data_IF_287441802364
#
_entry.id   IF_287441802364
#
_cell.length_a   1.000
_cell.length_b   1.000
_cell.length_c   1.000
_cell.angle_alpha   90.00
_cell.angle_beta   90.00
_cell.angle_gamma   90.00
#
_symmetry.space_group_name_H-M   'P 1'
#
loop_
_entity.id
_entity.type
_entity.pdbx_description
1 polymer ?
#
# COMPACT_ATOMS: atom_id res chain seq x y z
N UNK A 1 136.24 -30.15 13.69
CA UNK A 1 137.23 -30.73 15.02
C UNK A 1 137.44 -32.03 14.62
N UNK A 2 138.80 -32.00 14.44
CA UNK A 2 139.59 -32.84 14.15
C UNK A 2 140.46 -33.52 15.13
N UNK A 3 140.45 -35.14 15.35
CA UNK A 3 141.29 -35.50 16.28
C UNK A 3 142.41 -35.19 16.78
N UNK A 4 143.17 -34.64 17.37
CA UNK A 4 144.84 -34.93 18.15
C UNK A 4 145.11 -36.05 18.15
N UNK A 5 145.97 -36.38 17.57
CA UNK A 5 146.50 -37.53 17.90
C UNK A 5 148.20 -37.06 18.59
N UNK A 6 147.80 -37.51 20.33
CA UNK A 6 148.70 -37.55 20.98
C UNK A 6 150.00 -38.35 20.47
N UNK A 7 151.22 -37.52 20.58
CA UNK A 7 152.51 -38.40 20.95
C UNK A 7 153.70 -37.28 20.02
N UNK A 8 154.26 -36.21 20.68
CA UNK A 8 154.93 -35.28 20.61
C UNK A 8 156.12 -35.85 21.88
N UNK A 9 156.45 -37.57 21.46
CA UNK A 9 157.69 -37.84 22.25
C UNK A 9 158.83 -36.73 21.39
N UNK A 10 159.52 -36.58 21.62
CA UNK A 10 160.84 -36.11 21.03
C UNK A 10 161.47 -36.87 19.75
N UNK A 11 160.41 -36.86 18.47
CA UNK A 11 160.98 -37.35 17.28
C UNK A 11 162.42 -37.14 16.81
N UNK A 12 163.06 -37.96 16.90
CA UNK A 12 164.47 -37.41 16.49
C UNK A 12 164.41 -36.77 15.24
N UNK A 13 165.10 -36.34 14.72
CA UNK A 13 165.45 -35.80 13.43
C UNK A 13 165.26 -37.13 12.36
N UNK A 14 166.15 -37.94 12.52
CA UNK A 14 165.44 -39.37 11.80
C UNK A 14 163.76 -39.47 11.26
N UNK A 15 163.04 -39.27 12.57
CA UNK A 15 161.79 -39.38 12.18
C UNK A 15 160.99 -38.98 11.53
N UNK A 16 161.43 -37.38 11.49
CA UNK A 16 161.06 -36.27 11.06
C UNK A 16 161.53 -36.62 9.50
N UNK A 17 162.78 -37.29 9.12
CA UNK A 17 162.98 -37.28 7.74
C UNK A 17 161.99 -38.19 6.93
N UNK A 18 161.41 -39.51 8.19
CA UNK A 18 160.25 -40.25 7.19
C UNK A 18 159.03 -39.35 7.14
N UNK A 19 159.18 -38.96 8.21
CA UNK A 19 157.34 -38.39 8.27
C UNK A 19 157.41 -37.00 6.70
N UNK A 20 158.45 -35.89 6.83
CA UNK A 20 158.39 -35.32 5.75
C UNK A 20 158.52 -35.91 4.32
N UNK A 21 159.46 -37.01 4.04
CA UNK A 21 159.38 -37.66 2.68
C UNK A 21 157.82 -38.44 2.49
N UNK A 22 157.35 -39.05 3.45
CA UNK A 22 156.03 -39.16 3.35
C UNK A 22 154.81 -38.36 2.64
N UNK A 23 155.05 -36.81 3.42
CA UNK A 23 154.48 -36.30 3.14
C UNK A 23 154.61 -36.00 1.61
N UNK A 24 155.90 -35.43 1.17
CA UNK A 24 156.35 -35.09 -0.42
C UNK A 24 155.31 -35.93 -1.36
N UNK A 25 156.09 -37.43 -0.66
CA UNK A 25 155.08 -38.49 -1.39
C UNK A 25 153.58 -38.59 -1.60
N UNK A 26 153.09 -38.16 -0.61
CA UNK A 26 151.53 -37.61 -0.50
C UNK A 26 151.00 -36.51 -1.37
N UNK A 27 151.71 -35.87 -1.89
CA UNK A 27 151.59 -34.45 -2.42
C UNK A 27 151.96 -35.20 -4.16
N UNK A 28 152.71 -35.88 -3.75
CA UNK A 28 153.61 -36.21 -5.83
C UNK A 28 154.43 -35.81 -6.06
N UNK A 29 155.42 -35.20 -4.99
CA UNK A 29 156.63 -34.24 -4.93
C UNK A 29 157.69 -35.13 -5.18
N UNK A 30 158.75 -34.76 -5.48
CA UNK A 30 160.19 -35.92 -5.86
C UNK A 30 160.75 -35.41 -4.23
N UNK A 31 160.86 -36.64 -3.44
CA UNK A 31 161.72 -36.85 -2.43
C UNK A 31 162.95 -36.83 -2.18
N UNK A 32 163.72 -35.07 -2.64
CA UNK A 32 164.97 -35.02 -2.55
C UNK A 32 165.59 -34.19 -0.99
N UNK A 33 167.15 -34.63 -0.89
CA UNK A 33 167.47 -33.79 0.07
C UNK A 33 167.75 -32.94 0.52
N UNK A 34 167.69 -32.06 -0.01
CA UNK A 34 168.04 -30.70 -0.15
C UNK A 34 166.33 -29.89 0.48
N UNK A 35 165.15 -30.75 -0.49
CA UNK A 35 163.85 -30.01 0.16
C UNK A 35 163.34 -30.66 1.38
N UNK A 36 164.07 -31.89 2.19
CA UNK A 36 163.38 -32.04 3.49
C UNK A 36 164.34 -31.80 4.50
N UNK A 37 165.56 -31.15 4.09
CA UNK A 37 166.26 -30.16 4.90
C UNK A 37 165.78 -28.90 4.61
N UNK A 38 165.02 -28.19 4.28
CA UNK A 38 164.88 -27.18 4.01
C UNK A 38 162.97 -26.75 4.91
N UNK A 39 162.56 -27.84 4.91
CA UNK A 39 160.98 -28.36 5.65
C UNK A 39 161.67 -28.42 7.05
N UNK A 40 162.88 -29.48 7.31
CA UNK A 40 163.13 -29.24 8.66
C UNK A 40 163.58 -27.75 9.64
N UNK A 41 164.44 -27.64 8.56
CA UNK A 41 165.04 -25.87 8.40
C UNK A 41 164.28 -25.08 9.14
N UNK A 42 162.93 -24.92 8.27
CA UNK A 42 161.92 -24.36 8.75
C UNK A 42 161.19 -24.42 9.60
N UNK A 43 160.73 -25.73 9.69
CA UNK A 43 159.84 -25.77 10.82
C UNK A 43 160.50 -26.17 12.26
N UNK A 44 161.18 -26.47 12.23
CA UNK A 44 161.93 -27.16 13.78
C UNK A 44 163.35 -26.04 13.98
N UNK A 45 163.66 -25.73 12.97
CA UNK A 45 165.01 -24.57 13.13
C UNK A 45 166.30 -25.36 13.50
N UNK A 46 165.74 -26.90 13.50
CA UNK A 46 167.84 -27.22 13.86
C UNK A 46 168.24 -27.81 11.98
N UNK A 47 169.07 -27.31 11.88
CA UNK A 47 170.42 -27.99 10.66
C UNK A 47 170.05 -29.28 10.83
N UNK A 48 169.36 -30.41 10.06
CA UNK A 48 169.60 -31.73 9.73
C UNK A 48 171.04 -32.00 9.22
N UNK A 49 172.06 -32.79 9.20
CA UNK A 49 173.10 -33.45 8.58
C UNK A 49 172.54 -33.96 7.36
N UNK A 50 172.88 -33.51 6.14
CA UNK A 50 173.06 -34.18 4.60
C UNK A 50 172.94 -35.68 4.75
N UNK A 51 174.03 -36.08 5.34
CA UNK A 51 174.30 -37.70 5.23
C UNK A 51 173.63 -38.29 5.98
N UNK A 52 173.05 -38.03 7.38
CA UNK A 52 172.14 -38.44 7.79
C UNK A 52 170.38 -38.57 7.14
N UNK A 53 170.60 -37.38 6.78
CA UNK A 53 168.90 -37.40 5.57
C UNK A 53 168.74 -38.38 4.19
N UNK A 54 170.03 -38.74 3.94
CA UNK A 54 170.50 -39.45 2.74
C UNK A 54 170.16 -40.80 3.25
N UNK A 55 170.91 -41.15 4.03
CA UNK A 55 171.07 -42.42 4.76
C UNK A 55 169.01 -42.60 5.04
N UNK A 56 168.53 -42.20 5.69
CA UNK A 56 167.09 -41.97 6.08
C UNK A 56 166.49 -42.09 4.95
N UNK A 57 166.60 -41.30 3.71
CA UNK A 57 165.71 -41.30 2.67
C UNK A 57 165.83 -42.90 1.72
N UNK A 58 166.87 -43.57 1.58
CA UNK A 58 167.19 -44.16 1.00
C UNK A 58 166.02 -45.61 2.14
N UNK A 59 166.10 -45.71 3.27
CA UNK A 59 165.51 -46.65 4.31
C UNK A 59 163.73 -46.06 4.01
N UNK A 60 163.72 -45.11 3.70
CA UNK A 60 162.03 -44.59 2.99
C UNK A 60 162.10 -45.17 1.89
N UNK A 61 162.72 -45.11 0.91
CA UNK A 61 162.57 -45.53 -0.14
C UNK A 61 162.37 -47.34 -0.25
N UNK A 62 163.30 -47.87 0.50
CA UNK A 62 163.32 -49.28 0.67
C UNK A 62 161.89 -49.89 1.24
N UNK A 63 161.06 -49.01 2.18
CA UNK A 63 160.61 -49.29 2.61
C UNK A 63 159.34 -49.23 1.56
N UNK A 64 158.42 -48.04 1.54
CA UNK A 64 157.48 -47.26 0.37
C UNK A 64 157.49 -48.33 -0.77
N UNK A 65 158.59 -48.56 -1.64
CA UNK A 65 158.87 -48.50 -2.54
C UNK A 65 158.08 -49.88 -2.97
N UNK A 66 158.27 -51.43 -2.11
CA UNK A 66 157.20 -52.53 -2.30
C UNK A 66 155.92 -52.12 -2.40
N UNK A 67 155.43 -51.14 -1.35
CA UNK A 67 153.74 -50.98 -1.03
C UNK A 67 153.48 -50.15 -2.38
N UNK A 68 153.94 -49.26 -2.28
CA UNK A 68 153.73 -48.33 -3.96
C UNK A 68 153.36 -49.69 -5.40
N UNK A 69 154.59 -50.33 -5.41
CA UNK A 69 154.62 -51.55 -6.26
C UNK A 69 153.22 -52.64 -6.21
N UNK A 70 152.92 -53.00 -4.86
CA UNK A 70 151.75 -53.72 -4.65
C UNK A 70 150.49 -53.01 -5.28
N UNK A 71 150.35 -51.91 -4.70
CA UNK A 71 149.29 -51.09 -5.05
C UNK A 71 149.02 -50.86 -6.90
N UNK A 72 150.42 -50.45 -7.24
CA UNK A 72 149.91 -50.32 -9.06
C UNK A 72 149.68 -51.87 -9.41
N UNK A 73 150.26 -52.97 -8.65
CA UNK A 73 149.81 -54.28 -9.33
C UNK A 73 148.75 -54.96 -8.85
N UNK A 74 147.45 -53.96 -8.24
CA UNK A 74 146.32 -54.54 -7.90
C UNK A 74 145.79 -54.68 -9.18
N UNK A 75 144.63 -55.94 -9.67
CA UNK A 75 144.21 -56.19 -10.80
C UNK A 75 142.42 -54.76 -10.33
N UNK A 76 142.29 -54.38 -11.58
CA UNK A 76 141.07 -53.68 -11.29
C UNK A 76 139.78 -54.57 -11.16
N UNK A 77 138.82 -53.90 -10.62
CA UNK A 77 137.57 -54.35 -10.82
C UNK A 77 136.94 -55.23 -12.14
N UNK A 78 137.05 -56.71 -12.46
CA UNK A 78 136.46 -56.59 -13.58
C UNK A 78 135.66 -55.89 -14.01
N UNK A 79 135.97 -55.78 -15.38
CA UNK A 79 134.45 -55.21 -16.45
C UNK A 79 133.21 -56.01 -16.15
N UNK A 80 132.95 -57.01 -16.13
CA UNK A 80 131.99 -57.78 -15.71
C UNK A 80 131.35 -57.85 -14.61
N UNK A 81 131.96 -57.04 -13.82
CA UNK A 81 131.28 -57.32 -12.37
C UNK A 81 130.70 -55.29 -12.58
N UNK A 82 131.36 -53.98 -13.42
CA UNK A 82 130.74 -53.05 -13.83
C UNK A 82 129.33 -53.25 -14.70
N UNK A 83 129.78 -53.99 -15.47
CA UNK A 83 128.35 -54.18 -16.27
C UNK A 83 127.44 -54.71 -15.68
N UNK A 84 127.59 -55.86 -14.43
CA UNK A 84 126.42 -56.18 -13.70
C UNK A 84 125.80 -55.50 -13.02
N UNK A 85 126.44 -54.21 -12.21
CA UNK A 85 125.81 -52.98 -11.20
C UNK A 85 125.48 -52.46 -12.45
N UNK A 86 125.81 -52.08 -13.73
CA UNK A 86 125.26 -51.14 -14.55
C UNK A 86 123.82 -51.58 -15.04
N UNK A 87 123.62 -52.98 -15.35
CA UNK A 87 122.00 -54.05 -15.13
C UNK A 87 121.17 -53.82 -14.57
N UNK A 88 121.78 -54.01 -13.03
CA UNK A 88 121.48 -53.28 -12.14
C UNK A 88 120.69 -52.34 -11.47
N UNK A 89 121.10 -51.54 -12.04
CA UNK A 89 120.96 -50.47 -11.96
C UNK A 89 119.82 -49.73 -12.86
N UNK A 90 119.74 -50.14 -14.37
CA UNK A 90 119.24 -49.72 -15.59
C UNK A 90 117.71 -50.41 -14.86
N UNK A 91 117.38 -51.57 -14.25
CA UNK A 91 116.55 -52.34 -13.81
C UNK A 91 115.78 -51.45 -12.86
N UNK A 92 116.56 -51.06 -11.88
CA UNK A 92 116.32 -49.98 -11.00
C UNK A 92 115.39 -49.07 -11.51
N UNK A 93 116.40 -48.07 -12.10
CA UNK A 93 115.91 -47.08 -13.00
C UNK A 93 114.70 -47.01 -13.62
N UNK A 94 114.56 -48.69 -14.51
CA UNK A 94 113.13 -48.64 -15.17
C UNK A 94 111.79 -49.16 -14.04
N UNK A 95 112.70 -49.55 -13.51
CA UNK A 95 110.83 -49.88 -12.02
C UNK A 95 110.84 -48.80 -11.48
N UNK A 96 111.23 -47.50 -11.39
CA UNK A 96 111.15 -46.10 -10.42
C UNK A 96 110.57 -45.35 -11.41
N UNK A 97 111.06 -45.40 -12.83
CA UNK A 97 110.36 -44.41 -13.74
C UNK A 97 108.38 -45.43 -14.33
N UNK A 98 109.03 -46.76 -14.16
CA UNK A 98 107.43 -46.98 -14.07
C UNK A 98 106.46 -46.86 -12.84
N UNK A 99 107.30 -46.94 -11.75
CA UNK A 99 106.45 -46.61 -10.51
C UNK A 99 106.19 -45.20 -10.94
N UNK A 100 106.65 -43.91 -10.91
CA UNK A 100 106.12 -42.87 -11.13
C UNK A 100 105.18 -43.03 -12.25
N UNK A 101 104.98 -42.85 -12.89
CA UNK A 101 104.46 -43.25 -14.58
C UNK A 101 103.20 -43.65 -13.83
N UNK A 102 103.32 -44.89 -13.16
CA UNK A 102 101.75 -44.95 -12.29
C UNK A 102 101.00 -44.19 -11.15
N UNK A 103 102.00 -43.52 -10.32
CA UNK A 103 101.86 -42.68 -9.33
C UNK A 103 100.98 -41.42 -10.18
N UNK A 104 101.84 -41.29 -11.15
CA UNK A 104 101.23 -39.82 -11.90
C UNK A 104 100.19 -40.12 -12.48
N UNK A 105 99.39 -41.37 -13.02
CA UNK A 105 98.42 -41.40 -13.86
C UNK A 105 97.62 -41.42 -12.72
N UNK A 106 97.44 -42.12 -11.31
CA UNK A 106 96.57 -42.55 -10.46
C UNK A 106 95.94 -40.65 -9.50
N UNK A 107 97.02 -39.99 -9.53
CA UNK A 107 97.34 -38.74 -9.07
C UNK A 107 96.34 -38.09 -10.27
N UNK A 108 96.55 -38.09 -11.46
CA UNK A 108 95.52 -37.67 -12.39
C UNK A 108 94.53 -38.04 -12.84
N UNK A 109 94.08 -39.13 -12.32
CA UNK A 109 92.83 -39.75 -12.46
C UNK A 109 91.69 -39.24 -10.96
N UNK A 110 92.55 -39.13 -9.83
CA UNK A 110 91.69 -38.28 -8.47
C UNK A 110 91.96 -37.02 -8.92
N UNK A 111 92.60 -36.53 -9.56
CA UNK A 111 92.55 -34.97 -9.91
C UNK A 111 91.01 -34.74 -10.76
N UNK A 112 91.37 -35.49 -12.02
CA UNK A 112 90.51 -35.16 -12.76
C UNK A 112 88.65 -35.99 -12.29
N UNK A 113 88.83 -36.70 -11.74
CA UNK A 113 87.88 -37.37 -10.27
C UNK A 113 86.85 -36.10 -9.58
N UNK A 114 88.14 -35.46 -9.03
CA UNK A 114 88.27 -34.03 -7.99
C UNK A 114 87.22 -33.20 -8.70
N UNK A 115 88.13 -32.86 -10.06
CA UNK A 115 87.31 -32.15 -10.42
C UNK A 115 86.01 -32.20 -11.24
N UNK A 116 85.62 -33.56 -11.61
CA UNK A 116 84.40 -33.81 -12.32
C UNK A 116 82.95 -33.88 -10.81
N UNK A 117 83.93 -34.07 -9.46
CA UNK A 117 83.10 -33.85 -8.55
C UNK A 117 82.53 -32.77 -8.28
N UNK A 118 83.62 -31.83 -8.23
CA UNK A 118 83.13 -30.21 -8.11
C UNK A 118 82.81 -29.64 -8.82
N UNK A 119 82.73 -30.11 -10.23
CA UNK A 119 81.38 -29.30 -11.40
C UNK A 119 79.82 -30.19 -11.12
N UNK A 120 79.88 -31.35 -10.47
CA UNK A 120 78.84 -31.57 -10.51
C UNK A 120 78.27 -31.04 -8.80
N UNK A 121 78.89 -31.05 -7.95
CA UNK A 121 78.93 -30.21 -6.61
C UNK A 121 77.82 -28.70 -7.08
N UNK A 122 78.72 -27.70 -7.98
CA UNK A 122 78.32 -26.84 -8.48
C UNK A 122 77.20 -26.63 -9.04
N UNK A 123 76.99 -27.85 -10.35
CA UNK A 123 75.25 -27.47 -10.98
C UNK A 123 74.54 -27.87 -9.89
N UNK A 124 74.47 -29.05 -8.57
CA UNK A 124 73.68 -28.92 -7.90
C UNK A 124 73.07 -27.74 -7.26
N UNK A 125 74.69 -27.25 -6.69
CA UNK A 125 74.01 -25.72 -5.92
C UNK A 125 73.55 -24.73 -6.39
N UNK A 126 73.63 -24.43 -7.64
CA UNK A 126 73.15 -23.66 -9.05
C UNK A 126 71.81 -23.84 -9.05
N UNK A 127 71.11 -25.35 -9.33
CA UNK A 127 69.78 -25.80 -9.15
C UNK A 127 69.51 -25.62 -7.78
N UNK A 128 69.74 -25.52 -6.69
CA UNK A 128 69.29 -25.25 -5.84
C UNK A 128 68.86 -24.13 -5.32
N UNK A 129 70.06 -22.81 -5.51
CA UNK A 129 69.67 -21.70 -5.24
C UNK A 129 68.78 -21.01 -6.22
N UNK A 130 68.72 -21.68 -7.30
CA UNK A 130 66.96 -21.37 -8.14
C UNK A 130 66.02 -21.50 -8.07
N UNK A 131 65.84 -22.99 -7.25
CA UNK A 131 65.30 -23.51 -7.00
C UNK A 131 64.36 -22.23 -5.50
N UNK A 132 65.43 -22.29 -4.47
CA UNK A 132 65.19 -21.22 -3.61
C UNK A 132 64.37 -19.76 -3.98
N UNK A 133 65.24 -19.28 -4.87
CA UNK A 133 64.78 -17.79 -5.35
C UNK A 133 63.74 -18.27 -6.21
N UNK A 134 63.03 -18.93 -6.82
CA UNK A 134 62.06 -19.27 -7.26
C UNK A 134 60.88 -19.52 -6.30
N UNK A 135 60.77 -20.13 -4.99
CA UNK A 135 60.02 -19.84 -3.48
C UNK A 135 60.15 -18.88 -3.27
N UNK A 136 61.46 -18.10 -3.13
CA UNK A 136 61.44 -16.74 -2.33
C UNK A 136 60.56 -15.85 -3.27
N UNK A 137 60.33 -16.43 -4.65
CA UNK A 137 59.10 -14.96 -5.44
C UNK A 137 57.56 -15.00 -5.27
N UNK A 138 57.96 -16.74 -4.90
CA UNK A 138 56.40 -17.43 -4.66
C UNK A 138 55.72 -16.95 -3.10
N UNK A 139 56.26 -16.66 -2.11
CA UNK A 139 56.46 -16.32 -1.13
C UNK A 139 56.21 -14.83 -1.24
N UNK A 140 56.57 -14.08 -1.40
CA UNK A 140 56.73 -12.72 -2.32
C UNK A 140 55.35 -12.13 -2.95
N UNK A 141 54.95 -12.96 -4.07
CA UNK A 141 53.65 -13.11 -4.85
C UNK A 141 52.31 -13.21 -3.67
N UNK A 142 52.66 -14.35 -2.94
CA UNK A 142 51.75 -14.89 -2.08
C UNK A 142 51.32 -13.26 -0.84
N UNK A 143 52.77 -13.08 -0.16
CA UNK A 143 52.52 -11.67 0.42
C UNK A 143 51.68 -10.55 0.11
N UNK A 144 51.94 -9.94 -1.24
CA UNK A 144 51.31 -9.12 -2.24
C UNK A 144 49.89 -9.35 -2.32
N UNK A 145 49.75 -10.91 -2.85
CA UNK A 145 47.99 -11.20 -2.93
C UNK A 145 47.83 -11.13 -1.23
N UNK A 146 48.28 -11.58 -0.20
CA UNK A 146 47.61 -11.24 1.15
C UNK A 146 47.30 -9.82 1.38
N UNK A 147 48.14 -9.02 0.92
CA UNK A 147 48.49 -7.14 1.50
C UNK A 147 46.36 -6.65 0.65
N UNK A 148 46.53 -7.52 -0.85
CA UNK A 148 45.74 -7.06 -1.52
C UNK A 148 44.25 -7.43 -0.86
N UNK A 149 44.11 -8.82 -0.79
CA UNK A 149 43.00 -9.26 0.23
C UNK A 149 42.81 -8.74 1.46
N UNK A 150 43.79 -8.19 1.87
CA UNK A 150 43.65 -7.55 3.33
C UNK A 150 42.56 -6.19 3.29
N UNK A 151 43.06 -5.56 1.91
CA UNK A 151 42.53 -4.39 1.66
C UNK A 151 41.09 -4.44 1.33
N UNK A 152 40.90 -5.49 0.77
CA UNK A 152 39.60 -5.67 0.00
C UNK A 152 38.81 -5.92 1.45
N UNK A 153 38.97 -6.60 1.98
CA UNK A 153 38.37 -7.09 3.07
C UNK A 153 37.64 -5.92 4.08
N UNK A 154 38.90 -4.86 3.96
CA UNK A 154 38.74 -4.08 4.58
C UNK A 154 37.50 -2.98 4.53
N UNK A 155 38.24 -2.78 3.40
CA UNK A 155 37.28 -2.02 2.25
C UNK A 155 35.39 -2.50 2.39
N UNK A 156 35.34 -4.12 1.78
CA UNK A 156 34.17 -4.27 2.11
C UNK A 156 33.75 -4.36 3.60
N UNK A 157 34.32 -4.45 4.60
CA UNK A 157 34.02 -4.32 5.75
C UNK A 157 33.52 -2.89 6.23
N UNK A 158 34.19 -1.92 5.76
CA UNK A 158 33.45 -0.27 5.95
C UNK A 158 32.52 -0.32 5.19
N UNK A 159 32.12 -0.87 3.95
CA UNK A 159 30.80 -0.84 3.15
C UNK A 159 29.48 -1.38 3.63
N UNK A 160 30.06 -2.72 4.54
CA UNK A 160 29.04 -3.60 5.32
C UNK A 160 28.30 -2.07 6.34
N UNK A 161 29.57 -1.59 7.17
CA UNK A 161 29.13 -1.12 8.47
C UNK A 161 28.50 0.27 7.71
N UNK A 162 28.34 1.05 6.31
CA UNK A 162 28.25 2.09 6.01
C UNK A 162 26.78 1.83 5.45
N UNK A 163 26.55 0.48 4.58
CA UNK A 163 25.00 0.13 4.66
C UNK A 163 24.10 -0.45 5.77
N UNK A 164 24.72 -1.31 6.97
CA UNK A 164 24.19 -1.31 8.13
C UNK A 164 23.39 -0.10 8.90
N UNK A 165 24.72 0.91 8.61
CA UNK A 165 23.68 2.38 8.93
C UNK A 165 22.54 2.75 8.16
N UNK A 166 22.87 2.95 7.00
CA UNK A 166 21.73 3.25 6.08
C UNK A 166 20.61 2.02 5.89
N UNK A 167 20.41 1.53 6.49
CA UNK A 167 19.61 0.38 6.78
C UNK A 167 18.47 0.57 8.08
N UNK A 168 19.80 1.01 9.03
CA UNK A 168 19.04 1.55 10.53
C UNK A 168 18.29 2.61 10.29
N UNK A 169 19.09 3.59 9.66
CA UNK A 169 18.13 4.83 9.06
C UNK A 169 16.98 4.87 8.36
N UNK A 170 16.97 3.65 7.33
CA UNK A 170 15.73 3.96 6.36
C UNK A 170 14.59 3.00 7.35
N UNK A 171 14.94 2.04 8.10
CA UNK A 171 13.87 1.49 8.90
C UNK A 171 13.53 2.57 10.32
N UNK A 172 14.37 3.59 11.02
CA UNK A 172 14.05 4.42 11.75
C UNK A 172 12.92 5.79 11.12
N UNK A 173 12.95 6.51 9.50
CA UNK A 173 12.18 7.11 8.75
C UNK A 173 11.24 5.66 8.50
N UNK A 174 11.11 4.80 8.03
CA UNK A 174 9.83 4.10 7.72
C UNK A 174 8.86 3.86 9.26
N UNK A 175 9.64 4.09 10.56
CA UNK A 175 8.50 3.72 11.81
C UNK A 175 8.12 4.64 12.11
N UNK A 176 8.74 6.12 11.49
CA UNK A 176 8.43 7.86 11.85
C UNK A 176 7.61 7.63 11.03
N UNK A 177 7.35 7.21 9.40
CA UNK A 177 6.08 7.52 8.72
C UNK A 177 4.92 6.25 9.20
N UNK A 178 5.80 5.63 9.85
CA UNK A 178 4.17 4.74 10.11
C UNK A 178 3.65 5.32 10.83
N UNK A 179 4.32 5.60 12.24
CA UNK A 179 3.71 6.27 13.09
C UNK A 179 3.15 7.60 12.54
N UNK A 180 3.49 7.89 11.76
CA UNK A 180 2.74 9.43 11.41
C UNK A 180 0.87 9.50 10.61
N UNK A 181 1.47 8.08 9.63
CA UNK A 181 0.69 7.82 9.44
C UNK A 181 -0.73 6.75 10.18
N UNK A 182 -0.16 6.26 10.96
CA UNK A 182 -1.12 5.84 12.21
C UNK A 182 -2.02 7.20 12.96
N UNK A 183 -0.75 7.95 13.26
CA UNK A 183 -1.93 9.20 14.03
C UNK A 183 -2.58 9.92 12.45
N UNK A 184 -2.74 10.10 11.56
CA UNK A 184 -3.32 10.29 10.74
C UNK A 184 -4.63 9.79 10.50
N UNK A 185 -4.56 8.32 10.71
CA UNK A 185 -5.85 7.71 10.74
C UNK A 185 -6.92 7.77 11.83
N UNK A 186 -5.82 7.41 13.08
CA UNK A 186 -6.84 7.57 13.99
C UNK A 186 -7.95 8.82 13.95
N UNK A 187 -7.07 10.57 13.82
CA UNK A 187 -7.46 11.25 13.56
C UNK A 187 -8.74 11.93 12.96
N UNK A 188 -8.43 11.14 11.45
CA UNK A 188 -9.80 11.17 10.42
C UNK A 188 -10.59 10.03 10.98
N UNK A 189 -10.62 9.02 11.30
CA UNK A 189 -11.58 8.15 11.99
C UNK A 189 -12.21 9.03 13.47
N UNK A 190 -11.68 9.74 14.11
CA UNK A 190 -12.18 10.57 14.88
C UNK A 190 -13.25 11.79 14.59
N UNK A 191 -12.75 11.96 13.52
CA UNK A 191 -13.38 12.96 12.58
C UNK A 191 -14.87 12.29 11.71
N UNK A 192 -14.54 11.19 11.20
CA UNK A 192 -15.51 10.21 10.31
C UNK A 192 -16.76 10.08 11.73
N UNK A 193 -16.32 9.54 12.76
CA UNK A 193 -16.59 9.43 13.83
C UNK A 193 -18.08 10.82 14.61
N UNK A 194 -17.29 11.79 14.67
CA UNK A 194 -18.16 13.10 15.05
C UNK A 194 -18.91 13.21 13.98
N UNK A 195 -18.79 12.96 12.63
CA UNK A 195 -19.79 13.75 11.54
C UNK A 195 -21.00 12.40 11.30
N UNK A 196 -20.51 11.57 11.23
CA UNK A 196 -21.96 9.97 11.94
C UNK A 196 -22.58 10.53 12.81
N UNK A 197 -22.08 11.14 14.06
CA UNK A 197 -22.71 11.62 14.95
C UNK A 197 -23.68 12.52 14.81
N UNK A 198 -22.74 13.36 14.02
CA UNK A 198 -23.82 14.55 13.78
C UNK A 198 -25.30 14.66 12.68
N UNK A 199 -24.54 13.41 11.83
CA UNK A 199 -25.74 13.20 11.23
C UNK A 199 -27.07 12.34 11.54
N UNK A 200 -26.70 11.45 12.88
CA UNK A 200 -27.30 10.94 13.59
C UNK A 200 -28.43 11.92 14.40
N UNK A 201 -27.59 12.76 14.81
CA UNK A 201 -28.28 13.47 15.95
C UNK A 201 -29.04 14.32 15.09
N UNK A 202 -28.57 14.80 13.77
CA UNK A 202 -29.93 15.67 12.76
C UNK A 202 -30.74 15.08 12.16
N UNK A 203 -30.70 13.64 11.92
CA UNK A 203 -31.46 12.64 11.43
C UNK A 203 -32.81 12.67 12.38
N UNK A 204 -31.94 11.99 14.00
CA UNK A 204 -32.94 12.15 15.51
C UNK A 204 -33.84 13.52 15.01
N UNK A 205 -32.97 14.65 15.20
CA UNK A 205 -34.00 16.02 15.22
C UNK A 205 -34.64 15.94 14.04
N UNK A 206 -34.97 15.99 13.29
CA UNK A 206 -35.34 16.36 12.18
C UNK A 206 -36.76 15.21 12.23
N UNK A 207 -36.20 13.77 12.60
CA UNK A 207 -37.34 12.94 12.91
C UNK A 207 -38.54 13.69 14.12
N UNK A 208 -37.52 14.04 15.39
CA UNK A 208 -38.95 14.71 15.92
C UNK A 208 -39.48 15.65 15.48
N UNK A 209 -38.94 16.24 14.90
CA UNK A 209 -40.03 17.91 14.25
C UNK A 209 -40.72 17.50 13.44
N UNK A 210 -40.65 16.62 12.56
CA UNK A 210 -41.84 16.12 11.95
C UNK A 210 -42.51 15.50 12.28
N UNK A 211 -42.65 14.31 13.55
CA UNK A 211 -43.90 13.77 14.55
C UNK A 211 -44.40 15.15 14.93
N UNK A 212 -43.74 15.90 15.63
CA UNK A 212 -44.36 17.59 16.22
C UNK A 212 -45.48 17.99 15.49
N UNK A 213 -44.67 18.36 14.66
CA UNK A 213 -45.47 18.75 13.11
C UNK A 213 -46.63 18.03 12.69
N UNK A 214 -46.57 16.46 12.21
CA UNK A 214 -47.34 15.39 12.82
C UNK A 214 -48.91 16.30 13.39
N UNK A 215 -48.41 15.54 14.53
CA UNK A 215 -49.11 15.85 15.95
C UNK A 215 -49.81 17.24 15.78
N UNK A 216 -49.13 18.02 14.95
CA UNK A 216 -49.73 19.45 15.25
C UNK A 216 -50.81 19.86 14.44
N UNK A 217 -50.27 18.80 13.04
CA UNK A 217 -51.23 19.01 12.33
C UNK A 217 -52.62 17.91 12.36
N UNK A 218 -52.50 16.91 13.05
CA UNK A 218 -53.71 16.39 13.71
C UNK A 218 -54.25 17.02 14.54
N UNK A 219 -54.06 17.56 15.47
CA UNK A 219 -54.75 18.61 16.45
C UNK A 219 -55.32 19.72 15.82
N UNK A 220 -54.85 20.18 14.24
CA UNK A 220 -55.60 21.00 13.56
C UNK A 220 -56.26 20.42 13.03
N UNK A 221 -56.29 19.29 12.47
CA UNK A 221 -57.97 18.39 12.02
C UNK A 221 -59.07 18.61 12.64
N UNK A 222 -58.49 17.90 13.87
CA UNK A 222 -59.50 17.44 14.47
C UNK A 222 -60.14 18.56 15.10
N UNK A 223 -60.21 19.78 15.56
CA UNK A 223 -60.44 21.74 15.71
C UNK A 223 -60.78 21.46 14.40
N UNK A 224 -60.19 21.53 13.33
CA UNK A 224 -61.65 21.85 11.91
C UNK A 224 -62.73 21.28 11.88
N UNK A 225 -62.33 20.39 12.07
CA UNK A 225 -63.79 18.81 11.97
C UNK A 225 -64.99 19.13 12.81
N UNK A 226 -64.24 19.53 14.38
CA UNK A 226 -65.14 20.34 15.45
C UNK A 226 -65.86 21.30 15.25
N UNK A 227 -65.19 22.28 14.56
CA UNK A 227 -65.43 23.58 13.82
C UNK A 227 -66.98 23.05 13.02
N UNK A 228 -66.42 22.79 12.29
CA UNK A 228 -67.32 22.23 10.71
C UNK A 228 -68.59 21.27 11.28
N UNK A 229 -68.53 20.76 12.18
CA UNK A 229 -69.69 20.13 12.93
C UNK A 229 -70.34 20.76 13.89
N UNK A 230 -70.09 21.61 14.62
CA UNK A 230 -70.35 23.03 15.58
C UNK A 230 -71.40 23.58 14.16
N UNK A 231 -70.79 24.11 12.92
CA UNK A 231 -71.34 25.65 12.63
C UNK A 231 -72.34 24.77 11.68
N UNK A 232 -72.32 22.96 11.06
CA UNK A 232 -73.21 22.54 10.29
C UNK A 232 -74.76 22.56 11.06
N UNK A 233 -74.16 22.17 12.21
CA UNK A 233 -75.24 21.50 13.47
C UNK A 233 -76.00 22.89 13.29
N UNK A 234 -75.20 24.31 13.34
CA UNK A 234 -75.99 25.48 13.90
C UNK A 234 -76.93 25.68 12.20
N UNK A 235 -76.06 25.85 11.62
CA UNK A 235 -76.82 26.18 9.96
C UNK A 235 -78.10 25.25 9.90
N UNK A 236 -77.75 23.88 10.73
CA UNK A 236 -79.05 22.82 10.56
C UNK A 236 -79.93 23.38 11.36
N UNK A 237 -79.73 24.06 12.51
CA UNK A 237 -80.83 24.39 13.68
C UNK A 237 -81.84 26.07 13.09
N UNK A 238 -80.58 26.55 13.07
CA UNK A 238 -81.68 27.84 12.24
C UNK A 238 -82.09 27.33 10.82
N UNK A 239 -81.36 26.47 9.73
CA UNK A 239 -82.72 25.94 8.87
C UNK A 239 -83.95 25.38 9.33
N UNK A 240 -83.69 24.37 10.52
CA UNK A 240 -85.11 24.13 11.43
C UNK A 240 -85.90 25.69 12.01
N UNK A 241 -85.16 26.68 12.29
CA UNK A 241 -85.74 27.62 13.24
C UNK A 241 -86.65 28.43 11.99
N UNK A 242 -85.98 28.51 11.00
CA UNK A 242 -86.55 29.15 9.55
C UNK A 242 -87.86 28.46 9.09
N UNK A 243 -87.72 26.74 8.70
CA UNK A 243 -88.80 26.22 8.67
C UNK A 243 -90.04 26.06 9.36
N UNK A 244 -89.84 26.19 11.09
CA UNK A 244 -90.75 26.03 11.99
C UNK A 244 -91.40 27.41 11.77
N UNK A 245 -90.61 28.91 11.71
CA UNK A 245 -91.26 29.58 11.35
C UNK A 245 -92.48 29.62 10.05
N UNK A 246 -91.91 29.50 9.13
CA UNK A 246 -92.22 29.34 7.80
C UNK A 246 -93.85 28.46 7.96
N UNK A 247 -93.44 27.47 8.59
CA UNK A 247 -94.12 26.53 8.93
C UNK A 247 -95.32 27.19 9.45
N UNK A 248 -95.26 27.69 10.86
CA UNK A 248 -96.55 28.59 11.66
C UNK A 248 -97.13 29.53 11.18
N UNK A 249 -96.27 30.14 10.42
CA UNK A 249 -96.79 31.23 9.13
C UNK A 249 -97.91 30.66 8.24
N UNK A 250 -97.20 29.77 7.89
CA UNK A 250 -98.34 28.87 6.48
C UNK A 250 -99.39 28.23 7.46
N UNK A 251 -99.39 28.26 8.98
CA UNK A 251 -100.30 27.39 9.44
C UNK A 251 -101.40 28.49 9.67
N UNK A 252 -101.08 29.52 10.13
CA UNK A 252 -101.76 30.71 10.23
C UNK A 252 -102.43 31.77 9.27
N UNK A 253 -101.90 31.70 7.90
CA UNK A 253 -102.91 31.51 6.80
C UNK A 253 -103.68 31.16 6.63
N UNK A 254 -103.30 29.66 6.34
CA UNK A 254 -104.35 28.72 6.56
C UNK A 254 -105.37 29.16 7.25
N UNK A 255 -105.56 28.89 8.77
CA UNK A 255 -106.46 29.62 9.22
C UNK A 255 -107.60 30.35 9.49
N UNK A 256 -106.80 31.52 8.62
CA UNK A 256 -107.03 33.08 8.52
C UNK A 256 -107.84 32.85 7.31
N UNK A 257 -107.76 32.33 6.15
CA UNK A 257 -108.17 31.58 5.02
C UNK A 257 -109.57 31.08 5.09
N UNK A 258 -109.14 29.92 6.13
CA UNK A 258 -110.90 29.63 6.61
C UNK A 258 -111.69 29.94 7.30
N UNK A 259 -111.39 31.05 8.17
CA UNK A 259 -111.82 32.44 8.30
C UNK A 259 -112.53 33.02 7.82
N UNK A 260 -111.56 33.25 6.53
CA UNK A 260 -112.51 34.44 5.91
C UNK A 260 -113.78 33.61 4.60
N UNK A 261 -113.18 32.35 4.44
CA UNK A 261 -114.27 30.92 4.47
C UNK A 261 -115.28 31.17 5.13
N UNK A 262 -114.86 31.46 7.04
CA UNK A 262 -116.45 30.97 7.11
C UNK A 262 -117.21 32.19 7.42
N UNK A 263 -116.42 33.84 7.29
CA UNK A 263 -117.33 34.71 6.87
C UNK A 263 -117.92 34.98 5.51
N UNK A 264 -117.17 34.63 4.50
CA UNK A 264 -117.96 34.68 3.40
C UNK A 264 -118.93 33.79 3.46
N UNK A 265 -119.08 32.52 4.20
CA UNK A 265 -120.21 31.44 3.90
C UNK A 265 -121.46 32.54 4.83
N UNK A 266 -121.06 32.83 6.16
CA UNK A 266 -121.86 33.69 6.80
C UNK A 266 -122.34 34.75 6.11
N UNK A 267 -121.73 35.83 5.46
CA UNK A 267 -122.41 36.66 4.58
C UNK A 267 -123.31 36.23 3.48
N UNK A 268 -122.74 34.78 2.89
CA UNK A 268 -123.37 34.55 1.67
C UNK A 268 -124.75 34.60 2.22
N UNK A 269 -124.93 33.42 3.16
CA UNK A 269 -126.45 33.05 3.95
C UNK A 269 -126.92 33.90 4.72
N UNK A 270 -126.39 35.68 5.21
CA UNK A 270 -127.29 35.96 5.77
C UNK A 270 -127.56 37.14 4.28
N UNK A 271 -127.02 36.93 3.58
CA UNK A 271 -127.27 37.81 1.89
C UNK A 271 -128.74 36.88 0.80
N UNK A 272 -128.42 35.38 1.34
CA UNK A 272 -129.90 34.85 0.91
C UNK A 272 -131.01 35.11 2.04
N UNK A 273 -130.61 34.84 3.27
CA UNK A 273 -131.99 35.66 4.18
C UNK A 273 -132.21 36.65 3.93
N UNK A 274 -131.87 37.90 3.71
CA UNK A 274 -132.25 39.45 3.05
C UNK A 274 -132.82 38.70 1.65
N UNK A 275 -132.19 38.47 1.16
CA UNK A 275 -132.93 38.23 -0.78
C UNK A 275 -133.92 37.18 -0.18
N UNK A 276 -134.37 36.08 0.43
CA UNK A 276 -135.59 35.67 1.08
C UNK A 276 -136.74 36.63 1.70
N UNK A 277 -136.29 37.64 2.53
CA UNK A 277 -137.01 38.45 2.91
C UNK A 277 -137.54 39.51 2.24
N UNK A 278 -136.54 40.16 0.75
CA UNK A 278 -137.02 40.71 -0.48
C UNK A 278 -138.22 40.40 -1.42
N UNK A 279 -137.96 38.54 -1.38
CA UNK A 279 -138.97 38.08 -2.57
C UNK A 279 -140.03 38.02 -1.67
N UNK A 280 -139.81 37.89 -0.54
CA UNK A 280 -141.49 37.79 0.33
C UNK A 280 -142.12 39.20 0.85
N UNK A 281 -141.35 40.53 0.73
CA UNK A 281 -142.04 41.52 0.21
C UNK A 281 -142.51 41.96 -0.99
N UNK A 282 -141.95 41.48 -1.78
CA UNK A 282 -142.81 41.73 -3.65
C UNK A 282 -143.58 40.72 -3.59
N UNK A 283 -143.54 39.74 -3.04
CA UNK A 283 -144.60 38.99 -2.58
C UNK A 283 -146.50 39.72 -2.13
N UNK A 284 -145.95 40.24 -0.73
CA UNK A 284 -146.68 40.86 -0.51
C UNK A 284 -146.91 42.07 -1.64
N UNK A 285 -146.21 43.12 -1.89
CA UNK A 285 -146.46 43.81 -2.91
C UNK A 285 -147.55 43.15 -4.08
N UNK A 286 -146.97 42.13 -4.56
CA UNK A 286 -148.47 41.80 -5.91
C UNK A 286 -149.57 41.44 -4.90
N UNK A 287 -149.65 40.79 -3.65
CA UNK A 287 -150.27 40.57 -3.28
C UNK A 287 -151.77 41.88 -3.01
N UNK A 288 -151.03 42.88 -2.94
CA UNK A 288 -151.81 43.91 -2.66
C UNK A 288 -152.43 44.40 -3.92
N UNK A 289 -151.36 44.98 -4.89
CA UNK A 289 -151.82 44.94 -6.05
C UNK A 289 -152.91 43.85 -6.76
N UNK A 290 -152.65 42.91 -6.44
CA UNK A 290 -154.31 42.12 -6.85
C UNK A 290 -155.24 42.45 -6.82
N UNK A 291 -155.70 42.89 -4.63
CA UNK A 291 -156.45 43.25 -4.33
C UNK A 291 -157.00 44.92 -4.73
N UNK A 292 -155.94 45.53 -5.26
CA UNK A 292 -156.22 46.46 -5.87
C UNK A 292 -157.34 46.72 -7.13
N UNK A 293 -156.49 45.85 -8.00
CA UNK A 293 -157.65 45.43 -9.42
C UNK A 293 -158.43 45.06 -9.23
N UNK A 294 -158.75 43.58 -8.09
CA UNK A 294 -159.94 42.78 -7.72
C UNK A 294 -161.06 44.30 -7.74
N UNK A 295 -160.66 45.27 -6.76
CA UNK A 295 -161.36 46.02 -6.20
C UNK A 295 -162.23 47.17 -7.18
N UNK A 296 -160.84 47.91 -8.07
CA UNK A 296 -161.56 48.25 -9.59
C UNK A 296 -162.53 47.96 -10.34
N UNK A 297 -161.80 46.30 -10.36
CA UNK A 297 -163.01 45.60 -11.14
C UNK A 297 -164.76 45.44 -10.85
N UNK A 298 -164.85 45.71 -9.56
CA UNK A 298 -165.98 45.48 -8.58
C UNK A 298 -166.89 46.91 -8.55
N UNK A 299 -166.01 47.77 -8.60
CA UNK A 299 -165.94 49.22 -8.52
C UNK A 299 -167.05 49.59 -10.14
N UNK A 300 -166.34 48.68 -11.21
CA UNK A 300 -166.91 49.20 -12.56
C UNK A 300 -167.77 48.35 -13.05
N UNK A 301 -167.98 47.41 -12.27
CA UNK A 301 -169.10 46.03 -12.14
C UNK A 301 -170.21 47.34 -11.52
N UNK A 302 -169.99 47.52 -9.92
CA UNK A 302 -171.06 48.54 -9.64
C UNK A 302 -171.95 49.82 -10.36
N UNK A 303 -170.66 50.72 -11.35
CA UNK A 303 -171.25 51.40 -12.03
C UNK A 303 -171.90 51.08 -13.17
N UNK A 304 -171.59 50.01 -13.92
CA UNK A 304 -172.79 49.67 -15.00
C UNK A 304 -174.09 48.69 -14.52
N UNK A 305 -174.31 48.43 -12.98
CA UNK A 305 -175.54 48.38 -12.51
C UNK A 305 -176.33 49.16 -12.12
N UNK A 306 -175.86 50.51 -11.95
CA UNK A 306 -176.36 51.79 -11.50
C UNK A 306 -177.18 52.65 -12.58
N UNK A 307 -176.25 52.44 -13.75
CA UNK A 307 -176.62 52.99 -15.27
C UNK A 307 -177.71 52.38 -15.88
N UNK A 308 -177.58 50.73 -15.80
CA UNK A 308 -178.88 50.31 -15.84
C UNK A 308 -179.98 50.44 -15.26
N UNK A 309 -179.74 50.52 -14.24
CA UNK A 309 -181.00 50.36 -13.08
C UNK A 309 -181.78 52.07 -13.25
N UNK A 310 -180.96 52.78 -14.31
CA UNK A 310 -180.99 54.56 -14.47
C UNK A 310 -181.92 54.13 -15.55
N UNK A 311 -181.76 53.31 -17.01
CA UNK A 311 -182.57 53.58 -17.86
C UNK A 311 -183.50 52.97 -17.84
N UNK A 312 -183.86 51.78 -17.17
CA UNK A 312 -185.14 51.05 -17.05
C UNK A 312 -186.04 52.12 -16.02
N UNK A 313 -185.88 52.60 -15.36
CA UNK A 313 -186.67 53.69 -14.71
C UNK A 313 -187.32 54.53 -15.01
N UNK A 314 -186.65 55.22 -16.37
CA UNK A 314 -186.83 55.98 -17.26
C UNK A 314 -187.98 55.47 -18.82
N UNK A 315 -187.40 54.20 -18.78
CA UNK A 315 -188.72 53.67 -19.83
C UNK A 315 -189.77 53.29 -19.06
N UNK A 316 -190.05 53.22 -18.01
CA UNK A 316 -191.18 53.15 -17.51
C UNK A 316 -192.01 54.53 -16.87
N UNK A 317 -191.30 55.22 -17.07
CA UNK A 317 -192.28 56.76 -17.12
C UNK A 317 -192.87 57.46 -18.35
N UNK A 318 -191.96 57.05 -19.21
CA UNK A 318 -192.60 56.77 -20.58
C UNK A 318 -194.02 56.82 -21.26
N UNK A 319 -194.08 55.00 -20.60
CA UNK A 319 -195.31 53.95 -20.88
C UNK A 319 -196.38 54.79 -19.95
N UNK A 320 -196.44 55.43 -19.05
CA UNK A 320 -197.36 56.17 -18.07
C UNK A 320 -198.01 56.93 -18.72
N UNK A 321 -197.72 57.39 -19.53
CA UNK A 321 -198.10 59.44 -20.17
C UNK A 321 -198.88 58.92 -21.25
N UNK A 322 -198.50 57.94 -22.12
CA UNK A 322 -198.96 57.65 -23.06
C UNK A 322 -200.71 57.01 -23.02
N UNK A 323 -201.18 56.36 -22.59
CA UNK A 323 -202.11 55.49 -21.94
C UNK A 323 -203.18 56.90 -21.61
N UNK A 324 -203.24 57.93 -20.96
CA UNK A 324 -204.26 58.78 -21.13
C UNK A 324 -204.92 59.74 -21.81
N UNK A 325 -204.26 59.79 -22.77
CA UNK A 325 -204.64 60.68 -23.56
C UNK A 325 -205.94 60.56 -25.24
N UNK A 326 -205.43 59.44 -25.38
CA UNK A 326 -206.44 58.97 -26.81
C UNK A 326 -207.86 58.65 -26.42
N UNK A 327 -208.70 58.11 -25.40
CA UNK A 327 -210.07 58.04 -26.08
C UNK A 327 -210.84 58.49 -24.84
N UNK A 328 -211.80 59.63 -25.48
CA UNK A 328 -212.90 60.23 -24.82
C UNK A 328 -213.58 60.87 -26.60
N UNK A 329 -214.39 59.99 -26.99
CA UNK A 329 -215.21 60.49 -28.32
C UNK A 329 -214.93 59.62 -29.61
N UNK A 330 -215.31 58.65 -29.87
CA UNK A 330 -216.75 57.88 -30.09
C UNK A 330 -217.21 56.78 -29.94
N UNK A 331 -217.88 56.11 -29.84
CA UNK A 331 -219.00 54.87 -30.18
C UNK A 331 -218.55 54.17 -31.50
N UNK A 332 -219.03 52.53 -31.22
CA UNK A 332 -220.18 52.09 -30.99
C UNK A 332 -219.87 50.25 -31.28
N UNK A 333 -219.90 49.28 -30.48
CA UNK A 333 -220.77 48.58 -30.53
C UNK A 333 -220.35 47.25 -29.12
N UNK A 334 -221.35 46.84 -28.63
CA UNK A 334 -221.43 45.37 -28.10
C UNK A 334 -220.87 44.41 -27.68
N UNK A 335 -221.06 43.86 -26.62
CA UNK A 335 -221.43 42.95 -25.94
C UNK A 335 -220.62 41.22 -26.00
N UNK A 336 -220.12 40.07 -25.63
CA UNK A 336 -220.99 39.50 -24.33
C UNK A 336 -220.14 38.57 -23.76
N UNK A 337 -220.71 39.00 -22.68
CA UNK A 337 -220.75 37.20 -21.83
C UNK A 337 -219.24 36.74 -21.24
N UNK A 338 -219.13 36.88 -19.68
CA UNK A 338 -218.94 36.19 -18.65
C UNK A 338 -218.66 34.55 -19.20
N UNK A 339 -218.52 33.59 -18.58
CA UNK A 339 -218.48 33.34 -16.65
C UNK A 339 -217.19 33.08 -15.86
N UNK A 340 -217.47 33.67 -14.55
CA UNK A 340 -216.76 32.97 -13.44
C UNK A 340 -216.64 31.51 -13.41
N UNK A 341 -215.91 31.08 -12.21
CA UNK A 341 -215.16 31.50 -11.38
C UNK A 341 -214.15 30.83 -10.28
N UNK A 342 -213.91 30.93 -9.27
CA UNK A 342 -212.52 30.62 -8.70
C UNK A 342 -211.98 28.92 -8.34
N UNK A 343 -210.83 28.87 -8.43
CA UNK A 343 -209.70 27.95 -7.33
C UNK A 343 -208.78 28.40 -7.38
N UNK A 344 -208.26 28.65 -6.69
CA UNK A 344 -207.05 28.18 -4.98
C UNK A 344 -206.67 27.01 -5.98
N UNK A 345 -205.06 27.04 -5.43
CA UNK A 345 -204.30 26.36 -4.53
C UNK A 345 -203.56 27.27 -4.54
N UNK A 346 -202.98 27.46 -3.00
CA UNK A 346 -202.18 26.30 -2.64
C UNK A 346 -200.49 25.92 -2.59
#
# INVERSE_FOLDING_TARGET
MQTQSSNAQFKSTRQWVHDYAARLLANGEEVRQTSIRELIAAEHGITASPNLVNDEIKKFWVKAGPLMSARLRRPGIPDEVCLSFDKIWDVALDAAAAGHELERKQLQAQADGAVAAMKTAQASEEAAIERFNGQTREIEGLRADKLSLTEQLQTNEAERKGLATELKDQTEKAAAQHALHMQEQQRLQGLMDGLQQQLTDLRSSSQRELTTLAEIHQVELVKTQDFLMRETARVRDEEKAKTDKLSKELERERNEKDQLRQLRSSARDEAAQLRGRLEAMEKNEEKLERQLTHLSELNEKLERRNTQLSEQNDKLQTTLLESVKARVTASELMVENLPNPPANKG
#
